data_IF_381012922318
#
_entry.id   IF_381012922318
#
_cell.length_a   1.000
_cell.length_b   1.000
_cell.length_c   1.000
_cell.angle_alpha   90.00
_cell.angle_beta   90.00
_cell.angle_gamma   90.00
#
_symmetry.space_group_name_H-M   'P 1'
#
loop_
_entity.id
_entity.type
_entity.pdbx_description
1 polymer ?
#
# COMPACT_ATOMS: atom_id res chain seq x y z
N UNK A 1 0.86 1.91 -28.82
CA UNK A 1 1.27 1.01 -27.31
C UNK A 1 1.45 1.88 -26.65
N UNK A 2 0.64 1.81 -25.44
CA UNK A 2 0.56 2.88 -24.73
C UNK A 2 1.44 2.14 -23.73
N UNK A 3 2.72 2.69 -23.56
CA UNK A 3 4.00 2.58 -22.40
C UNK A 3 3.24 3.38 -21.38
N UNK A 4 2.97 2.15 -20.38
CA UNK A 4 2.83 2.51 -19.02
C UNK A 4 3.99 3.52 -18.03
N UNK A 5 4.11 4.60 -18.28
CA UNK A 5 5.82 4.62 -17.72
C UNK A 5 5.49 4.59 -15.95
N UNK A 6 6.32 3.50 -15.87
CA UNK A 6 6.81 3.43 -14.05
C UNK A 6 7.36 4.21 -13.53
N UNK A 7 7.04 5.17 -12.35
CA UNK A 7 7.41 5.90 -12.25
C UNK A 7 7.63 5.32 -10.77
N UNK A 8 9.54 5.83 -10.76
CA UNK A 8 10.33 5.04 -9.49
C UNK A 8 9.83 6.08 -8.42
N UNK A 9 9.04 6.09 -7.85
CA UNK A 9 8.97 7.16 -6.20
C UNK A 9 9.63 6.36 -5.28
N UNK A 10 10.50 7.06 -4.69
CA UNK A 10 11.09 6.93 -3.24
C UNK A 10 10.13 7.94 -2.32
N UNK A 11 9.15 7.38 -1.82
CA UNK A 11 8.25 7.97 -0.57
C UNK A 11 9.44 8.12 0.86
N UNK A 12 9.80 9.24 1.04
CA UNK A 12 10.35 9.61 2.68
C UNK A 12 9.11 10.25 3.44
N UNK A 13 8.49 8.95 4.41
CA UNK A 13 7.17 9.14 4.73
C UNK A 13 7.89 9.76 6.36
N UNK A 14 6.97 11.17 6.73
CA UNK A 14 7.22 11.19 8.10
C UNK A 14 6.57 10.41 8.92
N UNK A 15 6.46 10.16 10.13
CA UNK A 15 6.25 9.49 11.29
C UNK A 15 4.66 9.39 11.27
N UNK A 16 3.57 10.85 11.09
CA UNK A 16 2.15 10.99 10.72
C UNK A 16 2.27 9.98 9.64
N UNK A 17 2.50 10.31 8.21
CA UNK A 17 2.60 9.38 7.01
C UNK A 17 2.74 7.70 7.13
N UNK A 18 3.68 7.48 7.96
CA UNK A 18 3.97 6.14 8.52
C UNK A 18 2.70 5.53 8.94
N UNK A 19 2.54 6.14 10.05
CA UNK A 19 0.99 5.73 10.64
C UNK A 19 -0.52 5.45 10.31
N UNK A 20 -0.40 6.74 9.03
CA UNK A 20 -1.35 6.88 8.51
C UNK A 20 -1.23 5.38 7.21
N UNK A 21 -0.28 4.92 6.61
CA UNK A 21 0.28 4.36 5.48
C UNK A 21 0.05 2.74 5.88
N UNK A 22 0.39 2.77 6.98
CA UNK A 22 0.54 1.11 7.84
C UNK A 22 -1.13 0.78 8.25
N UNK A 23 -1.89 2.26 8.91
CA UNK A 23 -3.40 1.62 9.02
C UNK A 23 -4.04 1.29 7.51
N UNK A 24 -4.07 2.01 6.62
CA UNK A 24 -4.38 1.98 5.18
C UNK A 24 -4.40 0.46 4.71
N UNK A 25 -2.80 0.46 4.42
CA UNK A 25 -2.44 -1.14 4.01
C UNK A 25 -2.46 -2.26 5.23
N UNK A 26 -2.21 -2.02 6.05
CA UNK A 26 -2.57 -2.93 7.19
C UNK A 26 -3.83 -3.71 7.43
N UNK A 27 -5.08 -2.54 7.50
CA UNK A 27 -6.85 -3.26 6.97
C UNK A 27 -6.40 -3.61 5.79
N UNK A 28 -6.09 -3.42 4.08
CA UNK A 28 -6.34 -3.85 3.45
C UNK A 28 -6.05 -5.24 3.20
N UNK A 29 -4.32 -6.04 3.79
CA UNK A 29 -4.16 -6.66 3.59
C UNK A 29 -4.51 -7.99 4.67
N UNK A 30 -5.78 -7.26 6.07
CA UNK A 30 -6.50 -8.28 6.71
C UNK A 30 -7.41 -8.64 6.38
N UNK A 31 -8.04 -7.93 5.51
CA UNK A 31 -8.92 -7.68 4.76
C UNK A 31 -9.08 -8.96 3.54
N UNK A 32 -7.85 -8.98 2.75
CA UNK A 32 -7.47 -9.65 1.86
C UNK A 32 -7.50 -11.37 2.45
N UNK A 33 -6.01 -11.24 3.33
CA UNK A 33 -5.99 -12.36 4.00
C UNK A 33 -7.46 -13.47 4.52
N UNK A 34 -8.28 -12.52 5.08
CA UNK A 34 -9.63 -13.26 5.18
C UNK A 34 -10.41 -13.85 4.45
N UNK A 35 -10.51 -13.35 3.62
CA UNK A 35 -11.09 -14.02 2.26
C UNK A 35 -10.45 -14.69 0.93
N UNK A 36 -8.75 -14.88 1.24
CA UNK A 36 -8.32 -15.73 0.54
C UNK A 36 -7.65 -16.76 1.23
N UNK A 37 -7.54 -16.98 2.80
CA UNK A 37 -7.73 -18.00 3.32
C UNK A 37 -8.85 -19.29 3.81
N UNK A 38 -9.55 -18.96 2.57
CA UNK A 38 -10.75 -19.08 2.49
C UNK A 38 -11.34 -19.63 1.21
#
# INVERSE_FOLDING_TARGET
>A
MLVNKAYKFRIYSNKKQEIVITKTIGCSRFVFNHFLVL
#
